data_IF_274083434765
#
_entry.id   IF_274083434765
#
_cell.length_a   1.000
_cell.length_b   1.000
_cell.length_c   1.000
_cell.angle_alpha   90.00
_cell.angle_beta   90.00
_cell.angle_gamma   90.00
#
_symmetry.space_group_name_H-M   'P 1'
#
loop_
_entity.id
_entity.type
_entity.pdbx_description
1 polymer ?
#
# COMPACT_ATOMS: atom_id res chain seq x y z
N UNK A 1 -22.10 -15.18 -7.33
CA UNK A 1 -21.41 -14.09 -7.91
C UNK A 1 -21.39 -14.12 -9.81
N UNK A 2 -20.27 -15.42 -9.96
CA UNK A 2 -19.92 -15.21 -11.79
C UNK A 2 -21.56 -15.15 -12.43
N UNK A 3 -22.29 -16.87 -11.74
CA UNK A 3 -23.53 -16.42 -13.01
C UNK A 3 -24.54 -15.36 -12.51
N UNK A 4 -24.97 -14.99 -11.14
CA UNK A 4 -26.03 -14.46 -10.93
C UNK A 4 -25.60 -12.38 -11.14
N UNK A 5 -24.12 -11.98 -10.84
CA UNK A 5 -23.71 -11.06 -10.61
C UNK A 5 -23.29 -10.71 -9.01
N UNK A 6 -24.56 -11.33 -8.30
CA UNK A 6 -24.54 -11.15 -7.04
C UNK A 6 -23.29 -11.50 -6.01
N UNK A 7 -22.89 -10.39 -4.86
CA UNK A 7 -21.94 -10.80 -4.12
C UNK A 7 -22.64 -10.98 -2.93
N UNK A 8 -22.33 -12.31 -1.86
CA UNK A 8 -22.74 -12.77 -0.95
C UNK A 8 -23.12 -11.67 0.12
N UNK A 9 -24.03 -11.82 1.07
CA UNK A 9 -24.04 -10.74 1.99
C UNK A 9 -22.25 -10.56 3.18
N UNK A 10 -21.83 -12.06 3.65
CA UNK A 10 -20.91 -12.20 4.21
C UNK A 10 -19.93 -12.03 3.89
N UNK A 11 -20.01 -11.57 1.98
CA UNK A 11 -18.31 -10.63 1.80
C UNK A 11 -18.48 -9.32 1.93
N UNK A 12 -19.90 -9.12 1.88
CA UNK A 12 -19.83 -7.22 2.50
C UNK A 12 -19.75 -6.60 4.11
N UNK A 13 -19.87 -7.81 4.94
CA UNK A 13 -19.81 -7.67 6.24
C UNK A 13 -17.98 -7.65 6.75
N UNK A 14 -17.83 -6.83 7.89
CA UNK A 14 -16.56 -6.64 8.35
C UNK A 14 -16.63 -6.19 9.95
N UNK A 15 -15.57 -7.11 10.73
CA UNK A 15 -15.39 -6.93 11.72
C UNK A 15 -14.21 -6.16 11.96
N UNK A 16 -14.06 -4.50 12.46
CA UNK A 16 -13.33 -3.50 12.80
C UNK A 16 -12.76 -3.94 14.27
N UNK A 17 -11.49 -3.82 13.88
CA UNK A 17 -10.67 -3.61 14.95
C UNK A 17 -9.41 -2.80 15.09
N UNK A 18 -9.59 -2.17 16.48
CA UNK A 18 -8.61 -0.93 16.55
C UNK A 18 -7.33 -1.07 17.01
N UNK A 19 -6.08 -1.36 15.98
CA UNK A 19 -5.07 -1.51 17.05
C UNK A 19 -3.95 0.38 17.31
N UNK A 20 -3.74 -0.11 18.43
CA UNK A 20 -2.88 1.59 18.87
C UNK A 20 -1.58 1.57 18.55
N UNK A 21 -1.20 2.52 17.66
CA UNK A 21 0.30 3.19 16.42
C UNK A 21 1.16 2.61 17.46
N UNK A 22 1.03 2.92 19.18
CA UNK A 22 2.16 3.35 19.75
C UNK A 22 2.55 4.45 20.13
N UNK A 23 1.97 5.37 19.42
CA UNK A 23 2.40 6.79 19.85
C UNK A 23 1.03 7.73 19.81
N UNK A 24 1.41 8.94 20.79
CA UNK A 24 0.75 9.75 21.32
C UNK A 24 -0.23 9.47 22.54
N UNK A 25 -1.48 10.25 22.95
CA UNK A 25 -2.47 9.63 23.42
C UNK A 25 -2.62 8.68 23.39
N UNK A 26 -3.50 7.89 23.91
CA UNK A 26 -4.71 6.33 23.60
C UNK A 26 -5.73 6.70 23.62
N UNK A 27 -6.56 7.73 24.19
CA UNK A 27 -7.66 8.53 24.16
C UNK A 27 -8.06 8.87 22.75
N UNK A 28 -6.96 9.25 21.81
CA UNK A 28 -7.15 9.96 20.48
C UNK A 28 -7.32 9.06 19.65
N UNK A 29 -8.91 8.78 18.74
CA UNK A 29 -9.06 8.14 18.03
C UNK A 29 -7.82 7.72 16.72
N UNK A 30 -7.39 9.42 16.33
CA UNK A 30 -6.14 9.00 15.59
C UNK A 30 -4.99 8.45 15.72
N UNK A 31 -4.65 7.97 16.74
CA UNK A 31 -3.72 7.08 17.39
C UNK A 31 -3.97 5.71 17.08
N UNK A 32 -4.86 5.18 16.85
CA UNK A 32 -5.15 4.25 16.34
C UNK A 32 -5.24 3.69 14.74
N UNK A 33 -5.33 2.57 14.20
CA UNK A 33 -5.36 2.04 12.84
C UNK A 33 -6.42 0.80 12.65
N UNK A 34 -7.70 1.15 12.41
CA UNK A 34 -8.43 0.57 12.13
C UNK A 34 -8.23 -0.52 11.04
N UNK A 35 -8.35 -1.89 11.82
CA UNK A 35 -7.87 -3.15 10.71
C UNK A 35 -9.24 -3.74 10.55
N UNK A 36 -9.55 -3.90 8.75
CA UNK A 36 -11.03 -5.09 8.43
C UNK A 36 -10.57 -6.38 8.51
N UNK A 37 -11.39 -6.55 9.42
CA UNK A 37 -11.18 -8.32 9.50
C UNK A 37 -12.04 -9.01 8.70
N UNK A 38 -11.79 -9.44 7.43
CA UNK A 38 -12.76 -10.22 6.19
C UNK A 38 -12.92 -11.78 6.28
N UNK A 39 -13.92 -11.83 5.98
CA UNK A 39 -14.53 -13.62 5.87
C UNK A 39 -12.86 -14.10 4.91
N UNK A 40 -13.06 -15.18 5.20
CA UNK A 40 -11.95 -16.03 4.58
C UNK A 40 -11.88 -16.04 3.55
N UNK A 41 -13.13 -16.38 2.82
CA UNK A 41 -13.84 -16.87 1.32
C UNK A 41 -13.55 -15.35 0.83
N UNK A 42 -13.50 -14.05 1.40
CA UNK A 42 -13.31 -13.04 0.59
C UNK A 42 -11.57 -12.74 0.51
N UNK A 43 -11.09 -13.06 1.84
CA UNK A 43 -9.53 -12.98 1.30
C UNK A 43 -9.12 -14.22 0.31
N UNK A 44 -9.77 -15.04 -0.06
CA UNK A 44 -8.78 -16.24 -0.90
C UNK A 44 -9.72 -15.46 -2.59
N UNK A 45 -10.71 -15.20 -2.58
CA UNK A 45 -10.93 -14.55 -3.66
C UNK A 45 -10.41 -13.33 -4.26
N UNK A 46 -10.03 -12.29 -2.92
CA UNK A 46 -9.21 -10.90 -3.21
C UNK A 46 -7.63 -11.31 -3.71
N UNK A 47 -7.31 -12.77 -3.27
CA UNK A 47 -5.98 -12.78 -3.38
C UNK A 47 -5.95 -13.44 -5.01
N UNK A 48 -7.15 -14.69 -5.27
CA UNK A 48 -7.17 -15.13 -6.77
C UNK A 48 -6.74 -13.72 -7.59
N UNK A 49 -7.91 -12.74 -7.42
CA UNK A 49 -7.68 -11.68 -8.39
C UNK A 49 -6.64 -11.01 -8.40
N UNK A 50 -5.94 -10.86 -6.90
CA UNK A 50 -4.43 -10.47 -7.24
C UNK A 50 -3.55 -10.74 -7.70
N UNK A 51 -3.51 -12.23 -7.85
CA UNK A 51 -2.68 -12.93 -8.48
C UNK A 51 -2.84 -12.95 -9.87
N UNK A 52 -4.16 -12.53 -10.41
CA UNK A 52 -4.79 -12.41 -12.39
C UNK A 52 -4.16 -10.90 -12.82
N UNK A 53 -4.32 -9.83 -11.70
CA UNK A 53 -3.89 -8.83 -11.76
C UNK A 53 -2.31 -8.80 -11.83
N UNK A 54 -1.30 -9.33 -10.97
CA UNK A 54 -0.24 -9.32 -11.15
C UNK A 54 0.41 -9.64 -12.15
N UNK A 55 -0.01 -10.77 -13.48
CA UNK A 55 0.59 -10.65 -14.68
C UNK A 55 0.28 -9.42 -15.43
N UNK A 56 -0.57 -8.56 -15.20
CA UNK A 56 -0.62 -7.08 -15.70
C UNK A 56 -0.03 -5.96 -15.34
N UNK A 57 0.29 -5.94 -14.38
CA UNK A 57 0.89 -5.08 -13.64
C UNK A 57 1.99 -5.25 -13.43
N UNK A 58 3.20 -6.33 -13.95
CA UNK A 58 4.12 -6.34 -14.20
C UNK A 58 5.02 -6.05 -15.54
N UNK A 59 3.55 -6.27 -16.38
CA UNK A 59 4.04 -5.81 -18.02
C UNK A 59 4.28 -4.36 -18.37
N UNK A 60 4.50 -3.32 -17.27
CA UNK A 60 5.13 -1.64 -17.36
C UNK A 60 4.58 -1.18 -16.61
N UNK A 61 3.19 -1.57 -16.26
CA UNK A 61 2.14 -0.51 -15.72
C UNK A 61 2.27 0.30 -14.28
N UNK A 62 3.61 0.09 -14.23
CA UNK A 62 4.23 0.62 -12.84
C UNK A 62 5.55 1.29 -12.75
N UNK A 63 5.58 2.33 -12.04
CA UNK A 63 7.24 2.51 -12.41
C UNK A 63 8.23 1.60 -11.79
N UNK A 64 9.09 2.01 -12.49
CA UNK A 64 10.79 0.98 -11.80
C UNK A 64 11.20 1.56 -10.69
N UNK A 65 10.75 3.17 -10.23
CA UNK A 65 10.91 3.05 -8.40
C UNK A 65 9.53 2.82 -7.80
N UNK A 66 8.21 2.28 -7.95
CA UNK A 66 7.64 1.76 -7.25
C UNK A 66 8.15 0.52 -6.49
N UNK A 67 8.56 0.35 -5.49
CA UNK A 67 8.79 -0.75 -4.82
C UNK A 67 7.96 -1.38 -3.65
N UNK A 68 7.11 -0.31 -3.11
CA UNK A 68 6.09 -0.99 -2.48
C UNK A 68 5.11 -2.09 -3.12
N UNK A 69 5.03 -2.75 -1.88
CA UNK A 69 4.06 -3.90 -2.48
C UNK A 69 4.07 -4.46 -3.81
N UNK A 70 4.96 -4.67 -4.37
CA UNK A 70 5.84 -5.37 -5.44
C UNK A 70 6.85 -6.54 -4.96
N UNK A 71 6.77 -7.62 -6.07
CA UNK A 71 8.26 -8.42 -5.98
C UNK A 71 9.31 -7.78 -6.33
N UNK A 72 10.26 -7.60 -5.86
CA UNK A 72 11.70 -6.86 -5.67
C UNK A 72 11.04 -5.34 -6.65
N UNK A 73 12.30 -4.58 -6.74
CA UNK A 73 12.71 -4.35 -5.42
C UNK A 73 12.19 -3.79 -4.29
N UNK A 74 12.94 -4.38 -2.77
CA UNK A 74 12.38 -4.02 -1.64
C UNK A 74 12.88 -2.85 -1.07
N UNK A 75 13.01 -2.32 -0.27
CA UNK A 75 13.28 -0.92 0.58
C UNK A 75 14.54 -0.75 0.32
N UNK A 76 15.50 -1.88 0.90
CA UNK A 76 16.54 -2.24 0.58
C UNK A 76 17.42 -1.30 -1.01
N UNK A 77 16.90 -1.73 -2.01
CA UNK A 77 17.06 -0.95 -3.05
C UNK A 77 16.76 0.19 -3.05
N UNK A 78 15.88 1.05 -2.65
CA UNK A 78 15.88 2.57 -2.60
C UNK A 78 16.64 3.21 -1.71
N UNK A 79 16.81 2.57 -0.54
CA UNK A 79 17.61 2.88 0.37
C UNK A 79 19.53 3.42 -0.34
N UNK A 80 19.75 2.18 -0.97
CA UNK A 80 20.75 1.96 -1.88
C UNK A 80 21.04 3.03 -2.90
N UNK A 81 19.45 3.34 -3.64
CA UNK A 81 20.07 4.39 -4.89
C UNK A 81 19.84 5.73 -4.55
N UNK A 82 18.77 5.83 -3.20
CA UNK A 82 19.10 7.59 -2.59
C UNK A 82 20.40 7.50 -1.88
N UNK A 83 21.30 6.64 -1.20
CA UNK A 83 22.69 6.78 -1.14
C UNK A 83 23.70 7.11 -2.35
N UNK A 84 23.94 6.28 -3.24
CA UNK A 84 23.96 6.57 -4.58
C UNK A 84 23.90 7.59 -4.91
N UNK A 85 22.80 8.39 -5.16
CA UNK A 85 22.63 9.95 -4.85
C UNK A 85 23.30 10.93 -4.22
N UNK A 86 23.28 10.89 -3.00
CA UNK A 86 23.37 11.32 -1.99
C UNK A 86 24.93 11.37 -1.90
N UNK A 87 26.13 10.21 -2.58
CA UNK A 87 27.56 10.04 -2.51
C UNK A 87 28.02 10.84 -3.94
N UNK A 88 27.04 10.76 -4.57
CA UNK A 88 27.38 11.31 -6.29
C UNK A 88 27.35 12.98 -6.03
N UNK A 89 26.43 13.84 -5.47
CA UNK A 89 26.67 14.53 -5.33
C UNK A 89 27.49 15.47 -4.11
N UNK A 90 27.89 14.25 -3.33
CA UNK A 90 28.90 15.31 -2.35
C UNK A 90 30.26 15.10 -3.47
N UNK A 91 30.82 13.87 -4.36
CA UNK A 91 31.82 14.14 -5.32
C UNK A 91 31.97 14.83 -6.47
N UNK A 92 30.49 15.42 -7.16
CA UNK A 92 31.08 16.80 -7.60
C UNK A 92 30.30 18.20 -7.30
N UNK A 93 30.43 18.36 -5.82
CA UNK A 93 29.85 19.09 -4.55
C UNK A 93 28.75 19.90 -5.56
N UNK A 94 27.78 19.51 -5.50
CA UNK A 94 26.51 20.35 -5.80
C UNK A 94 25.78 19.68 -4.16
N UNK A 95 24.80 20.44 -4.25
CA UNK A 95 23.94 20.63 -3.47
C UNK A 95 22.41 19.49 -3.54
N UNK A 96 22.09 18.43 -3.01
CA UNK A 96 21.00 17.79 -2.64
C UNK A 96 19.99 18.29 -2.13
N UNK A 97 18.85 18.19 -2.11
CA UNK A 97 17.37 18.48 -1.61
C UNK A 97 16.60 17.36 -1.88
N UNK A 98 15.84 17.14 -0.81
CA UNK A 98 15.25 15.77 -0.68
C UNK A 98 13.93 16.11 0.27
N UNK A 99 13.14 15.41 -0.45
CA UNK A 99 11.65 15.73 0.17
C UNK A 99 10.60 14.34 0.17
N UNK A 100 10.20 14.24 1.29
CA UNK A 100 9.57 13.09 2.16
C UNK A 100 8.16 13.92 1.83
N UNK A 101 6.76 12.71 0.98
CA UNK A 101 5.83 13.14 1.05
C UNK A 101 5.10 11.49 1.79
N UNK A 102 4.27 11.61 2.51
CA UNK A 102 3.37 10.54 3.22
C UNK A 102 1.82 11.34 2.90
N UNK A 103 0.82 10.35 2.61
CA UNK A 103 -0.40 10.35 2.47
C UNK A 103 -1.56 10.09 3.96
N UNK A 104 -1.73 10.75 4.22
CA UNK A 104 -2.72 11.01 5.73
C UNK A 104 -4.29 9.76 4.84
N UNK A 105 -3.82 8.20 6.02
CA UNK A 105 -5.24 7.89 5.41
C UNK A 105 -5.06 6.91 4.09
N UNK A 106 -4.07 6.89 3.12
CA UNK A 106 -4.10 6.70 1.67
C UNK A 106 -5.19 5.37 1.98
N UNK A 107 -5.21 4.59 2.27
CA UNK A 107 -6.62 3.25 2.11
C UNK A 107 -8.00 3.85 2.80
N UNK A 108 -8.07 4.57 3.11
CA UNK A 108 -9.94 5.19 3.57
C UNK A 108 -9.99 6.38 2.45
N UNK A 109 -8.74 6.90 2.13
CA UNK A 109 -9.13 7.91 1.28
C UNK A 109 -9.17 7.70 -0.18
N UNK A 110 -9.21 6.71 -0.82
CA UNK A 110 -9.48 6.33 -2.45
C UNK A 110 -10.59 6.47 -2.68
N UNK A 111 -10.78 7.80 -3.62
CA UNK A 111 -12.19 7.97 -4.54
C UNK A 111 -12.36 6.60 -5.20
N UNK A 112 -14.13 6.16 -5.39
CA UNK A 112 -14.16 5.01 -5.71
C UNK A 112 -14.43 5.29 -7.16
N UNK A 113 -15.08 6.30 -7.30
CA UNK A 113 -15.17 6.77 -9.18
C UNK A 113 -14.31 6.45 -9.87
N UNK A 114 -13.27 6.78 -9.65
CA UNK A 114 -11.62 6.63 -10.38
C UNK A 114 -10.70 5.67 -10.16
N UNK A 115 -11.76 4.63 -9.37
CA UNK A 115 -11.13 3.26 -9.32
C UNK A 115 -11.75 2.20 -10.35
#
# INVERSE_FOLDING_TARGET
MWRQGQVPLDFKDVTIVYLYKQKGNRQLCHNHRGISLLNITRKIFAYILLNRLNGQLKQGLLPESQCGFRRHPGTTALIFAARQLQEKCQEIRTHLYTTFVDLTKAFDTVNRDGL
#
